data_IF_639103872090
#
_entry.id   IF_639103872090
#
_cell.length_a   1.000
_cell.length_b   1.000
_cell.length_c   1.000
_cell.angle_alpha   90.00
_cell.angle_beta   90.00
_cell.angle_gamma   90.00
#
_symmetry.space_group_name_H-M   'P 1'
#
loop_
_entity.id
_entity.type
_entity.pdbx_description
1 polymer ?
#
# COMPACT_ATOMS: atom_id res chain seq x y z
N UNK A 1 -18.79 1.76 24.15
CA UNK A 1 -18.79 1.11 23.14
C UNK A 1 -19.52 0.57 22.59
N UNK A 2 -19.31 1.01 21.12
CA UNK A 2 -20.21 1.00 19.83
C UNK A 2 -19.90 -0.31 19.19
N UNK A 3 -20.69 -1.02 18.96
CA UNK A 3 -20.86 -2.16 18.50
C UNK A 3 -20.35 -1.98 16.90
N UNK A 4 -19.47 -2.23 16.48
CA UNK A 4 -18.98 -1.80 14.82
C UNK A 4 -20.19 -2.94 13.83
N UNK A 5 -21.15 -3.14 13.31
CA UNK A 5 -21.89 -3.51 12.26
C UNK A 5 -20.80 -4.47 11.74
N UNK A 6 -20.96 -5.18 11.21
CA UNK A 6 -20.28 -5.80 10.02
C UNK A 6 -19.49 -4.82 8.24
N UNK A 7 -19.14 -4.25 8.76
CA UNK A 7 -18.09 -3.24 8.10
C UNK A 7 -17.75 -4.20 6.53
N UNK A 8 -18.23 -4.26 5.74
CA UNK A 8 -17.99 -4.42 4.28
C UNK A 8 -16.80 -3.95 4.49
N UNK A 9 -15.37 -5.13 4.34
CA UNK A 9 -14.39 -4.07 4.44
C UNK A 9 -13.93 -4.13 2.83
N UNK A 10 -14.37 -5.44 2.26
CA UNK A 10 -14.33 -4.69 0.06
C UNK A 10 -14.56 -3.83 0.19
N UNK A 11 -15.90 -2.87 0.65
CA UNK A 11 -16.67 -2.12 -0.31
C UNK A 11 -15.63 -0.75 0.01
N UNK A 12 -15.34 -1.02 1.58
CA UNK A 12 -14.11 0.09 1.95
C UNK A 12 -12.77 -0.20 1.52
N UNK A 13 -12.15 -1.07 1.34
CA UNK A 13 -11.21 -1.30 0.46
C UNK A 13 -11.26 -0.90 -0.67
N UNK A 14 -11.89 -0.89 -1.69
CA UNK A 14 -11.85 -0.45 -3.03
C UNK A 14 -12.64 1.09 -2.82
N UNK A 15 -13.50 1.33 -2.13
CA UNK A 15 -13.72 2.93 -1.98
C UNK A 15 -12.05 3.71 -1.37
N UNK A 16 -11.32 3.36 -0.97
CA UNK A 16 -10.41 3.60 -0.46
C UNK A 16 -9.05 3.63 -1.99
N UNK A 17 -8.81 2.60 -2.15
CA UNK A 17 -7.85 2.45 -3.18
C UNK A 17 -8.47 3.78 -4.11
N UNK A 18 -9.67 4.04 -4.41
CA UNK A 18 -10.05 5.10 -5.24
C UNK A 18 -9.38 6.67 -4.42
N UNK A 19 -9.65 6.54 -3.08
CA UNK A 19 -9.84 7.68 -2.51
C UNK A 19 -8.34 7.89 -2.18
N UNK A 20 -7.04 7.34 -2.37
CA UNK A 20 -5.63 7.88 -2.37
C UNK A 20 -4.64 7.84 -3.24
N UNK A 21 -4.95 7.57 -4.72
CA UNK A 21 -4.09 7.55 -5.58
C UNK A 21 -4.35 9.52 -5.35
N UNK A 22 -4.79 9.77 -4.70
CA UNK A 22 -5.05 11.61 -4.69
C UNK A 22 -4.35 12.19 -3.64
N UNK A 23 -3.48 11.39 -2.31
CA UNK A 23 -2.61 12.08 -1.58
C UNK A 23 -1.02 11.12 -1.45
N UNK A 24 -0.21 12.12 -1.89
CA UNK A 24 1.03 11.39 -1.87
C UNK A 24 1.57 12.24 -0.78
N UNK A 25 1.25 12.25 0.45
CA UNK A 25 1.53 12.79 1.96
C UNK A 25 1.22 12.47 2.64
N UNK A 26 2.64 12.04 3.75
CA UNK A 26 2.31 11.74 4.90
C UNK A 26 1.62 12.55 6.15
N UNK A 27 0.91 13.73 5.76
CA UNK A 27 0.48 14.90 6.48
C UNK A 27 -1.48 14.63 6.27
N UNK A 28 -1.24 14.52 7.95
CA UNK A 28 -3.01 14.35 8.09
C UNK A 28 -3.83 15.22 7.61
N UNK A 29 -3.64 16.77 7.71
CA UNK A 29 -4.03 17.60 7.34
C UNK A 29 -4.03 17.27 5.58
N UNK A 30 -3.41 16.84 5.19
CA UNK A 30 -3.81 16.92 3.27
C UNK A 30 -4.53 15.65 3.31
N UNK A 31 -4.67 14.62 3.90
CA UNK A 31 -5.13 13.60 3.84
C UNK A 31 -6.74 13.53 3.79
N UNK A 32 -6.71 14.54 4.96
CA UNK A 32 -8.48 15.19 5.01
C UNK A 32 -9.19 15.97 4.06
N UNK A 33 -7.97 17.06 4.11
CA UNK A 33 -7.86 17.97 2.89
C UNK A 33 -8.16 17.05 1.39
N UNK A 34 -7.82 15.98 1.25
CA UNK A 34 -7.67 15.23 0.10
C UNK A 34 -9.62 14.24 0.19
N UNK A 35 -9.52 13.73 1.56
CA UNK A 35 -11.43 13.28 1.83
C UNK A 35 -12.12 14.18 1.23
N UNK A 36 -11.85 15.51 2.03
CA UNK A 36 -13.15 16.24 1.37
C UNK A 36 -13.28 16.48 0.08
N UNK A 37 -12.30 16.81 -0.82
CA UNK A 37 -12.52 16.81 -2.54
C UNK A 37 -12.87 15.59 -2.56
N UNK A 38 -12.49 14.81 -2.71
CA UNK A 38 -12.56 13.39 -2.99
C UNK A 38 -14.16 13.43 -2.69
N UNK A 39 -14.92 13.54 -1.72
CA UNK A 39 -16.26 13.62 -1.07
C UNK A 39 -17.37 14.34 -1.82
N UNK A 40 -16.74 15.63 -2.46
CA UNK A 40 -17.42 16.20 -3.03
C UNK A 40 -17.38 16.13 -4.52
N UNK A 41 -15.90 15.53 -4.99
CA UNK A 41 -16.25 15.16 -6.62
C UNK A 41 -17.01 14.19 -6.66
N UNK A 42 -16.95 13.34 -5.88
CA UNK A 42 -17.79 12.07 -5.89
C UNK A 42 -19.37 12.41 -6.04
N UNK A 43 -19.72 13.03 -5.33
CA UNK A 43 -21.45 13.30 -4.83
C UNK A 43 -21.63 14.36 -5.57
N UNK A 44 -20.61 15.48 -6.31
CA UNK A 44 -21.62 16.62 -6.71
C UNK A 44 -20.92 17.18 -7.63
N UNK A 45 -20.16 16.61 -8.22
CA UNK A 45 -18.80 16.75 -9.10
C UNK A 45 -18.19 18.57 -8.77
N UNK A 46 -18.94 19.63 -9.51
CA UNK A 46 -18.81 20.41 -9.76
C UNK A 46 -19.66 21.42 -9.19
N UNK A 47 -20.89 20.87 -8.78
CA UNK A 47 -22.41 21.62 -7.88
C UNK A 47 -21.76 22.18 -6.76
N UNK A 48 -22.33 23.35 -5.91
CA UNK A 48 -22.15 23.72 -4.72
C UNK A 48 -22.57 22.85 -3.70
N UNK A 49 -21.94 21.94 -2.56
CA UNK A 49 -22.36 21.02 -2.07
C UNK A 49 -22.48 22.04 -0.31
N UNK A 50 -23.64 21.58 0.15
CA UNK A 50 -23.67 21.64 1.77
C UNK A 50 -22.07 21.47 2.36
N UNK A 51 -21.89 21.91 4.01
CA UNK A 51 -21.27 21.23 5.02
C UNK A 51 -21.62 19.48 5.29
N UNK A 52 -23.16 19.80 5.87
CA UNK A 52 -23.86 18.80 6.29
C UNK A 52 -23.70 17.52 5.13
N UNK A 53 -24.07 18.06 3.66
CA UNK A 53 -23.97 16.96 2.70
C UNK A 53 -22.64 15.77 2.24
N UNK A 54 -21.48 17.40 2.37
CA UNK A 54 -20.26 16.86 2.66
C UNK A 54 -20.16 15.76 3.57
N UNK A 55 -20.48 16.37 5.27
CA UNK A 55 -20.23 14.91 5.91
C UNK A 55 -20.68 13.48 5.55
N UNK A 56 -21.88 13.66 5.12
CA UNK A 56 -22.62 13.12 4.62
C UNK A 56 -22.26 11.95 3.87
N UNK A 57 -21.49 12.75 2.93
CA UNK A 57 -21.27 11.75 1.76
C UNK A 57 -19.73 10.83 2.44
N UNK A 58 -18.83 11.69 3.08
CA UNK A 58 -17.63 11.06 3.79
C UNK A 58 -18.06 9.74 3.83
N UNK A 59 -19.41 9.78 5.24
CA UNK A 59 -19.50 8.89 5.42
C UNK A 59 -20.13 7.82 4.98
N UNK A 60 -20.64 7.79 3.91
CA UNK A 60 -21.20 6.85 2.76
C UNK A 60 -20.01 6.23 1.74
N UNK A 61 -19.07 7.10 1.67
CA UNK A 61 -18.00 6.55 0.48
C UNK A 61 -16.84 6.10 1.40
N UNK A 62 -16.61 6.46 2.43
CA UNK A 62 -15.46 5.78 3.34
C UNK A 62 -15.72 5.84 4.43
N UNK A 63 -17.02 5.31 4.90
CA UNK A 63 -17.59 4.76 5.92
C UNK A 63 -16.50 5.36 7.50
N UNK A 64 -15.86 6.37 7.54
CA UNK A 64 -15.59 7.50 8.50
C UNK A 64 -16.16 8.58 8.68
N UNK A 65 -16.35 9.15 9.77
CA UNK A 65 -17.05 10.51 10.34
C UNK A 65 -16.08 11.71 10.73
N UNK A 66 -15.99 12.72 10.19
CA UNK A 66 -14.97 14.43 10.79
C UNK A 66 -15.48 14.62 11.43
N UNK A 67 -15.09 15.01 12.62
CA UNK A 67 -15.71 16.31 13.36
C UNK A 67 -16.07 17.61 12.79
N UNK A 68 -17.16 18.18 13.06
CA UNK A 68 -17.09 19.64 12.60
C UNK A 68 -15.90 20.43 12.55
N UNK A 69 -15.28 20.66 14.01
CA UNK A 69 -14.22 21.32 13.57
C UNK A 69 -13.08 20.64 12.53
N UNK A 70 -12.63 19.57 12.28
CA UNK A 70 -11.44 18.96 11.15
C UNK A 70 -12.44 19.52 9.56
N UNK A 71 -13.95 19.18 9.42
CA UNK A 71 -14.37 19.48 8.49
C UNK A 71 -14.07 20.90 7.84
N UNK A 72 -14.14 21.63 9.31
CA UNK A 72 -14.33 22.97 8.67
C UNK A 72 -12.90 23.52 8.40
N UNK A 73 -12.28 23.57 9.16
CA UNK A 73 -10.64 23.84 9.19
C UNK A 73 -9.97 23.34 8.11
N UNK A 74 -10.39 22.01 7.12
CA UNK A 74 -10.46 21.58 5.57
C UNK A 74 -10.81 22.21 4.64
N UNK A 75 -11.83 22.82 4.62
CA UNK A 75 -12.48 23.90 4.15
C UNK A 75 -11.78 25.25 4.11
N UNK A 76 -11.46 25.62 5.38
CA UNK A 76 -10.71 26.98 5.09
C UNK A 76 -9.24 26.80 4.28
N UNK A 77 -8.87 25.68 4.73
CA UNK A 77 -7.13 25.43 4.37
C UNK A 77 -7.19 25.40 2.50
N UNK A 78 -8.10 24.55 2.39
CA UNK A 78 -8.64 24.20 0.74
C UNK A 78 -9.30 25.71 0.16
N UNK A 79 -9.82 26.49 1.04
CA UNK A 79 -10.53 28.10 0.09
C UNK A 79 -8.80 28.75 -0.13
N UNK A 80 -8.23 28.71 1.33
CA UNK A 80 -6.93 30.06 1.39
C UNK A 80 -6.17 29.19 -0.09
N UNK A 81 -6.09 28.22 -0.57
CA UNK A 81 -5.01 27.67 -1.39
C UNK A 81 -5.54 27.81 -2.73
N UNK A 82 -6.91 28.20 -2.97
CA UNK A 82 -7.98 28.36 -4.23
C UNK A 82 -8.39 26.91 -4.83
N UNK A 83 -8.20 25.45 -3.83
CA UNK A 83 -8.62 24.30 -4.41
C UNK A 83 -9.85 24.04 -4.29
N UNK A 84 -10.74 25.04 -3.38
CA UNK A 84 -12.72 25.31 -3.19
C UNK A 84 -12.89 26.52 -3.40
N UNK A 85 -13.53 26.45 -3.99
CA UNK A 85 -14.54 28.01 -3.86
C UNK A 85 -15.84 27.82 -3.07
N UNK A 86 -15.62 28.97 -2.01
CA UNK A 86 -17.19 29.03 -1.65
C UNK A 86 -18.07 30.06 -2.17
N UNK A 87 -19.29 29.24 -2.21
CA UNK A 87 -20.56 30.06 -2.78
C UNK A 87 -21.31 30.65 -1.76
N UNK A 88 -22.41 30.90 -2.05
CA UNK A 88 -23.65 31.88 -0.97
C UNK A 88 -23.88 31.01 -0.79
N UNK A 89 -24.72 31.36 1.24
CA UNK A 89 -25.03 30.49 1.69
C UNK A 89 -24.29 28.82 2.73
N UNK A 90 -22.90 28.87 2.73
CA UNK A 90 -22.01 27.63 3.16
C UNK A 90 -22.32 26.82 2.24
N UNK A 91 -22.05 27.13 1.27
CA UNK A 91 -21.62 26.16 0.37
C UNK A 91 -20.57 25.62 -0.36
N UNK A 92 -19.89 24.82 -0.70
CA UNK A 92 -18.84 24.71 -1.56
C UNK A 92 -18.79 23.85 -2.77
N UNK A 93 -17.78 24.23 -3.53
CA UNK A 93 -17.62 24.16 -4.97
C UNK A 93 -16.26 23.72 -5.45
N UNK A 94 -15.87 23.02 -5.88
CA UNK A 94 -14.87 22.28 -6.83
C UNK A 94 -14.59 23.01 -8.02
N UNK A 95 -13.47 23.46 -8.46
CA UNK A 95 -12.77 24.29 -9.82
C UNK A 95 -13.16 22.68 -10.73
N UNK A 96 -13.24 22.89 -11.42
CA UNK A 96 -13.40 22.56 -12.80
C UNK A 96 -11.90 21.01 -12.78
N UNK A 97 -11.25 22.34 -12.54
CA UNK A 97 -9.46 21.38 -12.96
C UNK A 97 -9.32 20.39 -11.80
N UNK A 98 -9.91 20.93 -10.11
CA UNK A 98 -9.45 19.34 -9.26
C UNK A 98 -10.58 18.52 -9.59
N UNK A 99 -11.58 18.79 -10.36
CA UNK A 99 -12.77 17.78 -10.51
C UNK A 99 -12.17 16.76 -11.44
N UNK A 100 -11.59 17.31 -12.14
CA UNK A 100 -11.17 16.74 -13.39
C UNK A 100 -9.47 15.75 -12.81
N UNK A 101 -8.87 16.54 -12.33
CA UNK A 101 -7.61 15.96 -11.58
C UNK A 101 -8.08 14.63 -10.51
N UNK A 102 -9.27 14.48 -10.09
CA UNK A 102 -9.63 13.56 -9.20
C UNK A 102 -10.52 12.39 -9.56
N UNK A 103 -11.15 13.09 -10.60
CA UNK A 103 -11.54 11.94 -11.89
C UNK A 103 -10.74 11.24 -12.50
N UNK A 104 -9.52 12.01 -13.08
CA UNK A 104 -8.73 11.26 -13.64
C UNK A 104 -7.51 10.90 -12.88
N UNK A 105 -7.14 10.77 -11.66
CA UNK A 105 -6.40 9.24 -10.50
C UNK A 105 -7.45 8.53 -10.20
N UNK A 106 -8.53 8.46 -10.35
CA UNK A 106 -9.56 7.24 -9.64
C UNK A 106 -9.64 6.71 -10.82
N UNK A 107 -9.89 6.67 -12.05
CA UNK A 107 -9.47 5.83 -13.50
C UNK A 107 -8.12 5.76 -13.86
N UNK A 108 -6.96 6.22 -13.22
CA UNK A 108 -5.80 5.54 -13.68
C UNK A 108 -5.46 4.62 -12.48
N UNK A 109 -6.32 4.86 -11.17
CA UNK A 109 -6.48 3.58 -10.09
C UNK A 109 -7.34 2.42 -10.95
N UNK A 110 -8.59 2.29 -11.61
CA UNK A 110 -9.15 1.91 -12.13
C UNK A 110 -8.25 0.76 -13.05
N UNK A 111 -7.70 1.59 -14.16
CA UNK A 111 -6.70 1.22 -14.85
C UNK A 111 -5.50 0.45 -14.61
N UNK A 112 -5.25 0.48 -13.79
CA UNK A 112 -4.09 -0.35 -13.08
C UNK A 112 -4.26 -1.42 -12.22
N UNK A 113 -5.91 -1.41 -11.44
CA UNK A 113 -5.97 -2.46 -11.23
C UNK A 113 -6.46 -3.54 -12.24
N UNK A 114 -7.38 -3.21 -13.28
CA UNK A 114 -7.81 -3.60 -14.76
C UNK A 114 -6.44 -4.34 -15.10
N UNK A 115 -5.34 -4.01 -15.23
CA UNK A 115 -4.44 -4.63 -16.03
C UNK A 115 -3.50 -5.46 -14.89
N UNK A 116 -3.57 -5.47 -13.84
CA UNK A 116 -2.91 -6.10 -12.89
C UNK A 116 -3.83 -7.31 -12.90
N UNK A 117 -5.03 -7.11 -12.75
CA UNK A 117 -5.67 -8.31 -12.62
C UNK A 117 -5.70 -9.36 -14.17
N UNK A 118 -5.35 -8.60 -15.26
CA UNK A 118 -5.36 -9.29 -16.87
C UNK A 118 -4.25 -9.82 -16.43
N UNK A 119 -3.28 -8.95 -16.05
CA UNK A 119 -1.86 -10.06 -16.03
C UNK A 119 -1.82 -10.79 -15.42
N UNK A 120 -2.29 -10.87 -13.87
CA UNK A 120 -2.57 -12.41 -13.21
C UNK A 120 -3.13 -12.84 -13.95
N UNK A 121 -4.41 -12.92 -14.41
CA UNK A 121 -5.39 -14.02 -14.60
C UNK A 121 -5.00 -14.64 -16.59
N UNK A 122 -4.24 -13.65 -16.69
CA UNK A 122 -3.26 -14.53 -18.15
C UNK A 122 -2.54 -15.51 -18.32
N UNK A 123 -1.92 -15.42 -16.62
CA UNK A 123 -0.55 -16.37 -16.22
C UNK A 123 -1.74 -17.72 -16.00
N UNK A 124 -3.16 -17.53 -14.89
CA UNK A 124 -3.78 -18.21 -14.76
C UNK A 124 -4.30 -19.15 -15.90
N UNK A 125 -4.67 -18.47 -16.83
CA UNK A 125 -5.18 -19.55 -17.90
C UNK A 125 -4.69 -19.54 -18.63
N UNK A 126 -3.59 -19.59 -18.48
CA UNK A 126 -1.94 -20.84 -19.35
C UNK A 126 -1.68 -21.91 -18.44
N UNK A 127 -1.60 -21.48 -17.33
CA UNK A 127 -1.81 -23.01 -16.68
C UNK A 127 -3.03 -23.61 -16.25
N UNK A 128 -4.43 -23.20 -16.37
CA UNK A 128 -5.49 -23.79 -16.73
C UNK A 128 -6.18 -24.22 -17.47
N UNK A 129 -5.44 -24.13 -18.82
CA UNK A 129 -5.95 -24.69 -19.88
C UNK A 129 -6.28 -26.08 -20.13
N UNK A 130 -5.50 -26.90 -18.96
CA UNK A 130 -4.80 -28.14 -19.11
C UNK A 130 -5.89 -28.70 -17.91
N UNK A 131 -6.22 -28.17 -16.80
CA UNK A 131 -7.18 -28.84 -15.80
C UNK A 131 -8.32 -28.08 -15.32
N UNK A 132 -8.75 -26.74 -15.30
CA UNK A 132 -9.73 -26.20 -14.87
C UNK A 132 -10.05 -24.53 -16.20
N UNK A 133 -11.03 -24.90 -17.07
CA UNK A 133 -11.29 -23.30 -17.44
C UNK A 133 -11.91 -22.50 -16.72
N UNK A 134 -11.57 -21.83 -16.55
CA UNK A 134 -11.72 -20.12 -15.47
C UNK A 134 -12.91 -19.58 -16.26
N UNK A 135 -14.03 -18.94 -15.72
CA UNK A 135 -15.19 -18.67 -16.36
C UNK A 135 -15.11 -17.08 -15.30
N UNK A 136 -15.53 -15.95 -16.46
CA UNK A 136 -15.77 -15.03 -15.54
C UNK A 136 -15.84 -14.89 -13.73
N UNK A 137 -17.21 -15.55 -13.50
CA UNK A 137 -17.41 -15.19 -12.59
C UNK A 137 -16.27 -16.44 -11.62
N UNK A 138 -15.67 -17.00 -12.05
CA UNK A 138 -14.26 -17.77 -10.88
C UNK A 138 -13.11 -16.92 -10.82
N UNK A 139 -13.01 -15.79 -12.31
CA UNK A 139 -11.95 -14.64 -11.84
C UNK A 139 -12.23 -13.73 -11.18
N UNK A 140 -13.71 -13.46 -10.92
CA UNK A 140 -13.84 -12.24 -9.81
C UNK A 140 -13.93 -13.00 -8.33
N UNK A 141 -14.59 -14.54 -8.23
CA UNK A 141 -14.51 -15.08 -7.02
C UNK A 141 -12.86 -15.04 -6.46
N UNK A 142 -11.83 -15.49 -7.39
CA UNK A 142 -10.31 -15.50 -6.91
C UNK A 142 -10.12 -13.76 -6.64
N UNK A 143 -10.02 -12.83 -7.81
CA UNK A 143 -10.13 -11.80 -7.20
C UNK A 143 -10.37 -11.37 -6.33
N UNK A 144 -11.75 -11.46 -5.86
CA UNK A 144 -12.72 -11.21 -4.58
C UNK A 144 -11.87 -11.67 -2.72
N UNK A 145 -11.34 -12.68 -3.23
CA UNK A 145 -10.69 -13.68 -2.20
C UNK A 145 -9.02 -12.88 -1.65
N UNK A 146 -8.67 -12.77 -3.11
CA UNK A 146 -7.55 -11.98 -2.82
C UNK A 146 -6.91 -10.27 -1.74
N UNK A 147 -8.10 -9.53 -3.08
CA UNK A 147 -8.53 -8.05 -1.79
C UNK A 147 -9.13 -8.73 -0.37
N UNK A 148 -10.11 -9.80 -0.08
CA UNK A 148 -10.12 -10.17 1.49
C UNK A 148 -8.75 -10.10 2.09
N UNK A 149 -8.12 -11.16 1.56
CA UNK A 149 -6.54 -11.65 2.36
C UNK A 149 -5.57 -10.63 2.33
N UNK A 150 -5.66 -9.78 1.44
CA UNK A 150 -4.85 -8.43 1.01
C UNK A 150 -5.46 -7.11 2.62
N UNK A 151 -6.65 -7.13 2.76
CA UNK A 151 -7.52 -6.06 3.71
C UNK A 151 -6.97 -6.92 4.42
N UNK A 152 -6.92 -8.18 5.34
CA UNK A 152 -7.14 -8.46 6.35
C UNK A 152 -4.91 -9.07 6.94
N UNK A 153 -4.27 -8.75 5.88
CA UNK A 153 -2.84 -9.14 5.91
C UNK A 153 -2.28 -7.36 6.23
N UNK A 154 -3.26 -6.42 5.87
CA UNK A 154 -2.89 -5.51 6.05
C UNK A 154 -3.12 -4.94 7.11
N UNK A 155 -4.01 -4.77 7.81
CA UNK A 155 -4.90 -4.57 8.79
C UNK A 155 -3.95 -5.44 9.97
N UNK A 156 -3.28 -6.57 9.96
CA UNK A 156 -2.52 -7.43 10.73
C UNK A 156 -1.50 -6.70 10.98
N UNK A 157 -0.63 -6.51 9.74
CA UNK A 157 0.42 -5.44 9.53
C UNK A 157 0.84 -4.52 10.42
N UNK A 158 -0.45 -3.66 9.83
CA UNK A 158 -0.51 -2.65 10.35
C UNK A 158 -0.52 -2.45 12.39
N UNK A 159 -1.31 -3.39 12.89
CA UNK A 159 -1.51 -3.40 14.11
C UNK A 159 0.09 -3.80 14.60
N UNK A 160 0.70 -5.03 13.95
CA UNK A 160 2.03 -5.27 14.34
C UNK A 160 2.85 -4.16 14.43
N UNK A 161 2.86 -3.73 13.23
CA UNK A 161 3.33 -2.08 13.43
C UNK A 161 3.27 -1.49 14.47
N UNK A 162 2.19 -1.42 14.76
CA UNK A 162 1.69 -0.48 16.35
C UNK A 162 2.26 -1.11 17.95
N UNK A 163 2.65 -2.76 17.60
CA UNK A 163 3.20 -3.19 18.64
C UNK A 163 4.51 -2.53 19.08
N UNK A 164 5.18 -2.63 17.57
CA UNK A 164 7.01 -1.99 17.57
C UNK A 164 6.78 -1.06 18.37
N UNK A 165 5.62 0.18 18.64
CA UNK A 165 5.80 1.39 19.13
C UNK A 165 5.57 1.18 20.06
N UNK A 166 4.99 0.59 20.87
CA UNK A 166 4.04 0.32 21.89
C UNK A 166 4.27 -1.03 22.55
N UNK A 167 5.45 -0.84 23.50
CA UNK A 167 5.47 -2.40 24.29
C UNK A 167 4.49 -2.53 24.98
N UNK A 168 3.56 -2.30 25.19
CA UNK A 168 2.44 -2.34 26.15
C UNK A 168 1.21 -2.67 25.70
N UNK A 169 1.19 -2.58 24.06
CA UNK A 169 -0.29 -2.88 23.55
C UNK A 169 -0.16 -4.16 23.21
N UNK A 170 -0.81 -4.90 23.91
CA UNK A 170 -1.36 -6.25 23.69
C UNK A 170 -2.62 -6.33 22.40
N UNK A 171 -2.29 -6.53 21.10
CA UNK A 171 -3.27 -7.28 20.33
C UNK A 171 -4.24 -7.83 20.82
N UNK A 172 -5.65 -8.19 20.28
CA UNK A 172 -6.41 -9.68 20.13
C UNK A 172 -5.87 -10.91 20.26
N UNK A 173 -6.17 -11.68 20.78
CA UNK A 173 -5.74 -13.07 20.14
C UNK A 173 -6.06 -13.09 18.43
N UNK A 174 -7.37 -12.85 17.87
CA UNK A 174 -6.95 -13.00 16.90
C UNK A 174 -5.85 -12.28 15.45
N UNK A 175 -5.07 -11.85 16.25
CA UNK A 175 -4.59 -10.41 15.11
C UNK A 175 -2.98 -11.72 14.99
N UNK A 176 -2.93 -12.48 16.27
CA UNK A 176 -1.28 -13.06 16.14
C UNK A 176 -1.42 -13.93 15.21
N UNK A 177 -2.93 -14.13 14.28
CA UNK A 177 -2.67 -15.56 13.30
C UNK A 177 -2.15 -15.14 12.28
N UNK A 178 -1.33 -16.48 12.01
CA UNK A 178 -0.82 -16.95 10.64
C UNK A 178 -1.27 -16.14 9.18
N UNK A 179 -0.19 -15.98 8.24
CA UNK A 179 -0.88 -15.67 7.07
C UNK A 179 -1.50 -16.51 6.45
N UNK A 180 -1.38 -17.99 6.42
CA UNK A 180 -1.73 -19.24 6.11
C UNK A 180 -3.50 -19.09 6.60
N UNK A 181 -3.41 -18.89 7.49
CA UNK A 181 -5.18 -18.42 8.56
C UNK A 181 -5.70 -17.67 7.84
N UNK A 182 -5.36 -16.45 7.79
CA UNK A 182 -6.14 -15.62 7.49
C UNK A 182 -6.13 -15.67 5.57
N UNK A 183 -5.68 -16.05 4.62
CA UNK A 183 -5.63 -16.52 3.58
C UNK A 183 -6.82 -17.96 3.94
N UNK A 184 -6.83 -18.87 4.21
CA UNK A 184 -7.91 -19.88 4.44
C UNK A 184 -9.33 -19.47 5.25
N UNK A 185 -9.35 -17.76 5.75
CA UNK A 185 -10.51 -17.46 6.33
C UNK A 185 -10.90 -16.29 5.21
N UNK A 186 -10.04 -15.73 4.66
CA UNK A 186 -10.69 -15.32 3.19
C UNK A 186 -11.37 -15.83 2.02
N UNK A 187 -10.89 -17.68 2.02
CA UNK A 187 -11.10 -18.36 1.36
C UNK A 187 -12.69 -19.18 1.57
N UNK A 188 -12.85 -19.05 2.98
CA UNK A 188 -14.24 -19.71 3.83
C UNK A 188 -15.08 -18.50 3.55
N UNK A 189 -14.82 -17.24 4.04
CA UNK A 189 -15.53 -16.28 3.87
C UNK A 189 -16.07 -15.50 1.94
N UNK A 190 -15.55 -16.15 1.56
CA UNK A 190 -15.83 -15.91 0.07
C UNK A 190 -16.83 -17.00 -0.67
N UNK A 191 -17.16 -17.93 -0.10
CA UNK A 191 -18.14 -19.22 -0.59
C UNK A 191 -17.39 -19.57 -1.78
N UNK A 192 -16.43 -19.24 -2.18
CA UNK A 192 -15.96 -19.73 -3.46
C UNK A 192 -16.61 -21.48 -4.49
N UNK A 193 -16.59 -21.35 -5.59
CA UNK A 193 -16.58 -22.81 -6.31
C UNK A 193 -15.42 -23.51 -6.31
N UNK A 194 -14.33 -22.56 -6.13
CA UNK A 194 -13.19 -23.38 -6.47
C UNK A 194 -12.20 -23.96 -5.64
N UNK A 195 -11.36 -25.08 -6.31
CA UNK A 195 -10.74 -25.52 -4.95
C UNK A 195 -9.40 -24.86 -4.00
N UNK A 196 -9.62 -24.85 -2.88
CA UNK A 196 -8.90 -24.10 -1.79
C UNK A 196 -7.73 -24.73 -2.62
N UNK A 197 -6.96 -25.31 -2.79
CA UNK A 197 -5.71 -25.35 -3.31
C UNK A 197 -4.86 -25.05 -4.28
N UNK A 198 -6.34 -24.67 -5.63
CA UNK A 198 -6.31 -23.93 -6.46
C UNK A 198 -6.23 -22.38 -5.61
N UNK A 199 -6.87 -21.71 -4.80
CA UNK A 199 -6.83 -20.87 -4.79
C UNK A 199 -5.70 -20.32 -3.81
N UNK A 200 -5.22 -20.96 -3.15
CA UNK A 200 -3.96 -20.84 -2.25
C UNK A 200 -2.80 -20.60 -3.06
N UNK A 201 -2.36 -21.46 -4.35
CA UNK A 201 -1.32 -21.41 -5.24
C UNK A 201 -1.57 -19.88 -5.73
N UNK A 202 -2.78 -19.97 -6.35
CA UNK A 202 -3.02 -18.17 -6.93
C UNK A 202 -2.82 -16.90 -6.59
N UNK A 203 -3.55 -16.98 -4.92
CA UNK A 203 -3.31 -15.93 -4.14
C UNK A 203 -1.72 -15.83 -3.95
N UNK A 204 -0.66 -17.03 -3.83
CA UNK A 204 0.68 -16.98 -2.88
C UNK A 204 1.41 -16.47 -4.55
N UNK A 205 0.69 -17.01 -5.60
CA UNK A 205 1.71 -16.54 -6.81
C UNK A 205 2.05 -15.16 -7.39
N UNK A 206 0.90 -14.24 -6.87
CA UNK A 206 0.25 -13.00 -7.00
C UNK A 206 1.43 -12.17 -6.09
N UNK A 207 2.04 -12.59 -5.00
CA UNK A 207 2.93 -12.24 -3.58
C UNK A 207 4.10 -12.57 -3.86
N UNK A 208 4.68 -13.75 -4.87
CA UNK A 208 5.63 -13.76 -5.08
C UNK A 208 6.82 -13.19 -5.90
N UNK A 209 6.58 -13.03 -6.53
CA UNK A 209 6.78 -12.34 -7.98
C UNK A 209 6.16 -11.68 -8.93
N UNK A 210 5.92 -9.88 -8.28
CA UNK A 210 4.73 -9.01 -8.50
C UNK A 210 5.81 -8.40 -9.71
N UNK A 211 5.02 -8.31 -10.77
CA UNK A 211 5.33 -7.16 -11.97
C UNK A 211 5.43 -5.59 -10.93
N UNK A 212 6.41 -4.54 -11.93
CA UNK A 212 6.35 -3.35 -11.84
C UNK A 212 4.45 -3.08 -11.19
N UNK A 213 3.40 -3.27 -12.31
CA UNK A 213 2.53 -2.68 -12.15
C UNK A 213 1.76 -3.74 -10.75
N UNK A 214 1.63 -5.15 -10.35
CA UNK A 214 1.53 -5.49 -9.41
C UNK A 214 2.24 -4.68 -8.01
N UNK A 215 3.25 -4.53 -7.71
CA UNK A 215 3.65 -3.32 -7.02
C UNK A 215 3.25 -2.40 -6.54
N UNK A 216 3.27 -1.92 -7.83
CA UNK A 216 2.47 -0.19 -7.41
C UNK A 216 0.79 -0.88 -7.24
N UNK A 217 0.21 -1.41 -7.30
CA UNK A 217 -1.12 -1.48 -7.19
C UNK A 217 -1.11 -2.14 -5.24
N UNK A 218 -0.11 -2.94 -4.79
CA UNK A 218 -0.17 -3.13 -3.26
C UNK A 218 0.62 -2.00 -3.22
N UNK A 219 0.96 -1.03 -3.63
CA UNK A 219 1.73 0.14 -2.68
C UNK A 219 0.61 1.34 -2.82
N UNK A 220 -0.75 1.06 -4.01
CA UNK A 220 -1.34 1.72 -3.43
C UNK A 220 -2.49 1.43 -2.78
N UNK A 221 -3.05 0.07 -2.70
CA UNK A 221 -3.14 -0.52 -1.57
C UNK A 221 -2.98 -0.47 0.22
N UNK A 222 -2.01 0.31 -0.08
CA UNK A 222 -1.36 0.37 1.54
C UNK A 222 -1.95 1.50 1.81
N UNK A 223 -0.83 2.57 1.27
CA UNK A 223 -1.23 3.68 1.20
C UNK A 223 -2.27 4.12 1.48
N UNK A 224 -3.60 3.54 1.03
CA UNK A 224 -5.07 3.14 0.93
C UNK A 224 -5.11 3.44 2.04
N UNK A 225 -4.68 2.11 2.90
CA UNK A 225 -5.00 1.42 4.15
C UNK A 225 -4.32 2.56 5.52
N UNK A 226 -3.36 2.98 5.28
CA UNK A 226 -2.64 3.62 6.19
C UNK A 226 -3.00 4.85 6.18
N UNK A 227 -3.51 5.79 5.09
CA UNK A 227 -4.58 6.90 5.03
C UNK A 227 -5.76 6.69 5.54
N UNK A 228 -6.15 5.84 5.57
CA UNK A 228 -7.57 5.65 6.44
C UNK A 228 -7.55 5.76 7.42
N UNK A 229 -6.28 5.05 8.27
CA UNK A 229 -6.05 4.97 9.69
C UNK A 229 -5.91 6.29 10.27
N UNK A 230 -5.04 6.75 9.61
CA UNK A 230 -4.31 8.39 9.94
C UNK A 230 -5.22 9.54 9.91
N UNK A 231 -6.34 9.12 9.30
CA UNK A 231 -7.93 10.00 9.57
C UNK A 231 -8.74 9.24 10.36
N UNK A 232 -8.71 8.20 10.89
CA UNK A 232 -9.67 7.68 12.07
C UNK A 232 -8.55 7.97 13.47
N UNK A 233 -7.54 8.11 13.41
CA UNK A 233 -6.89 8.24 14.57
C UNK A 233 -7.35 9.65 15.18
N UNK A 234 -7.19 9.62 16.80
CA UNK A 234 -7.63 10.31 17.68
C UNK A 234 -6.21 11.56 17.89
N UNK A 235 -6.86 12.82 17.92
CA UNK A 235 -5.19 14.02 18.37
C UNK A 235 -4.90 12.80 19.65
N UNK A 236 -5.13 12.48 20.18
CA UNK A 236 -4.60 11.84 22.09
C UNK A 236 -3.78 10.94 21.42
N UNK A 237 -4.27 9.56 20.34
CA UNK A 237 -3.18 8.74 19.83
C UNK A 237 -1.90 8.91 19.28
N UNK A 238 -2.21 10.61 18.38
CA UNK A 238 -2.07 10.81 17.39
C UNK A 238 -0.07 11.61 19.06
N UNK A 239 -0.20 12.12 19.66
CA UNK A 239 0.67 13.12 20.29
C UNK A 239 0.74 11.90 21.41
N UNK A 240 -0.10 11.00 21.76
CA UNK A 240 0.92 9.37 22.55
C UNK A 240 1.85 8.98 21.54
N UNK A 241 1.63 8.74 20.25
CA UNK A 241 2.75 8.41 19.25
C UNK A 241 3.64 9.07 19.37
N UNK A 242 3.81 10.20 18.78
CA UNK A 242 4.68 11.19 18.95
C UNK A 242 5.54 11.56 19.79
N UNK A 243 5.05 11.35 21.13
CA UNK A 243 5.96 11.33 22.79
C UNK A 243 6.25 10.14 23.16
N UNK A 244 5.79 8.58 23.09
CA UNK A 244 5.95 7.66 23.48
C UNK A 244 7.34 6.97 22.29
N UNK A 245 8.00 7.51 21.26
CA UNK A 245 8.98 6.61 20.57
C UNK A 245 10.23 6.15 21.63
N UNK A 246 10.11 4.79 21.96
CA UNK A 246 11.19 4.28 22.28
C UNK A 246 12.43 4.06 21.26
N UNK A 247 13.86 4.22 21.58
CA UNK A 247 14.64 3.76 20.01
C UNK A 247 14.56 2.81 19.87
N UNK A 248 14.42 2.25 18.45
CA UNK A 248 13.70 1.43 18.22
C UNK A 248 15.20 0.88 16.96
N UNK A 249 15.67 -0.56 17.70
CA UNK A 249 16.69 -0.84 16.88
C UNK A 249 16.48 -1.86 16.22
N UNK A 250 16.24 -1.74 14.69
CA UNK A 250 16.14 -2.41 12.99
C UNK A 250 17.05 -3.40 12.78
N UNK A 251 17.86 -4.31 13.13
CA UNK A 251 18.80 -5.37 11.89
C UNK A 251 18.15 -5.58 10.63
N UNK A 252 19.00 -4.86 9.91
CA UNK A 252 19.00 -4.92 8.61
C UNK A 252 19.59 -6.72 7.87
N UNK A 253 18.87 -6.92 7.30
CA UNK A 253 19.35 -8.20 6.22
C UNK A 253 20.39 -7.98 5.23
N UNK A 254 21.46 -9.02 5.11
CA UNK A 254 22.54 -9.16 4.02
C UNK A 254 21.97 -8.39 2.77
N UNK A 255 20.77 -9.20 2.55
CA UNK A 255 20.08 -8.61 0.88
C UNK A 255 19.58 -7.18 0.72
N UNK A 256 19.09 -6.43 1.83
CA UNK A 256 18.69 -5.06 2.10
C UNK A 256 19.99 -4.05 1.90
N UNK A 257 21.37 -4.48 2.39
CA UNK A 257 22.49 -3.92 2.67
C UNK A 257 22.18 -3.69 1.04
N UNK A 258 22.77 -5.08 0.10
CA UNK A 258 22.80 -5.24 -0.72
C UNK A 258 22.14 -4.40 -1.99
N UNK A 259 20.43 -4.38 -1.66
CA UNK A 259 20.03 -3.42 -2.28
C UNK A 259 20.30 -1.88 -2.39
N UNK A 260 20.44 -1.53 -0.95
CA UNK A 260 21.13 -0.41 -1.20
C UNK A 260 22.10 0.25 -1.48
N UNK A 261 22.98 -0.46 -1.93
CA UNK A 261 24.27 -0.65 -2.24
C UNK A 261 24.37 -0.68 -4.04
N UNK A 262 23.54 -1.11 -4.44
CA UNK A 262 23.35 -1.11 -5.99
C UNK A 262 23.78 -2.80 -6.29
N UNK A 263 24.17 -3.26 -5.14
CA UNK A 263 24.95 -4.75 -5.86
C UNK A 263 23.85 -6.06 -5.93
N UNK A 264 22.05 -5.92 -6.04
CA UNK A 264 21.43 -6.53 -6.25
C UNK A 264 20.39 -5.72 -6.99
N UNK A 265 19.96 -6.44 -7.79
CA UNK A 265 18.78 -5.69 -8.91
C UNK A 265 17.36 -6.39 -8.35
N UNK A 266 16.95 -6.33 -7.37
CA UNK A 266 15.19 -6.61 -6.95
C UNK A 266 14.13 -5.44 -6.99
N UNK A 267 13.06 -5.47 -7.30
CA UNK A 267 12.36 -4.38 -7.70
C UNK A 267 11.91 -3.47 -6.49
N UNK A 268 12.53 -3.51 -5.45
CA UNK A 268 12.36 -2.79 -3.58
C UNK A 268 13.14 -2.29 -3.43
N UNK A 269 14.44 -2.03 -4.24
CA UNK A 269 15.42 -1.18 -4.55
C UNK A 269 15.27 -0.06 -4.40
N UNK A 270 14.39 0.79 -4.87
CA UNK A 270 14.02 1.94 -4.64
C UNK A 270 13.42 2.31 -3.57
N UNK A 271 12.56 1.16 -3.15
CA UNK A 271 12.01 1.33 -1.73
C UNK A 271 12.34 1.65 -0.27
N UNK A 272 13.92 0.58 -0.73
CA UNK A 272 15.06 0.65 0.30
C UNK A 272 15.40 1.54 0.79
N UNK A 273 15.59 2.52 -0.67
CA UNK A 273 16.50 4.23 -0.31
C UNK A 273 15.35 5.02 0.31
N UNK A 274 14.04 4.98 -0.33
CA UNK A 274 13.10 5.45 0.44
C UNK A 274 12.92 5.53 1.86
N UNK A 275 12.65 4.47 2.51
CA UNK A 275 12.69 4.12 3.72
C UNK A 275 14.11 4.81 4.41
N UNK A 276 15.28 4.09 4.03
CA UNK A 276 16.15 4.89 4.99
C UNK A 276 16.62 6.48 4.81
N UNK A 277 15.82 6.91 3.35
CA UNK A 277 15.92 8.54 3.66
C UNK A 277 15.03 9.17 4.74
N UNK A 278 13.71 8.29 4.84
CA UNK A 278 12.47 9.10 5.67
C UNK A 278 13.00 8.53 7.30
N UNK A 279 13.58 7.11 7.47
CA UNK A 279 14.56 7.21 8.51
C UNK A 279 15.14 8.39 9.50
N UNK A 280 16.43 8.69 8.57
CA UNK A 280 17.46 9.77 8.59
C UNK A 280 16.44 10.78 8.92
N UNK A 281 15.75 11.80 7.89
CA UNK A 281 15.01 13.08 8.09
C UNK A 281 13.94 13.13 9.02
N UNK A 282 13.32 11.94 9.26
CA UNK A 282 12.32 11.79 10.16
C UNK A 282 11.92 11.06 11.42
N UNK A 283 12.66 9.89 11.41
CA UNK A 283 12.29 9.03 12.69
C UNK A 283 14.25 9.06 13.24
N UNK A 284 14.50 9.66 13.50
CA UNK A 284 16.23 9.51 14.04
C UNK A 284 16.25 9.04 15.57
N UNK A 285 14.90 8.76 15.92
CA UNK A 285 14.92 7.23 17.08
C UNK A 285 15.05 6.04 16.94
N UNK A 286 14.71 6.22 15.64
CA UNK A 286 15.38 4.52 14.87
C UNK A 286 16.54 4.18 14.51
N UNK A 287 17.55 3.36 14.59
CA UNK A 287 18.81 3.20 14.96
C UNK A 287 18.69 1.81 13.50
N UNK A 288 19.21 2.08 12.54
CA UNK A 288 19.57 0.77 12.14
C UNK A 288 20.81 0.11 12.16
N UNK A 289 21.15 -0.86 12.21
CA UNK A 289 21.86 -1.79 12.31
C UNK A 289 22.24 -3.04 11.63
N UNK A 290 23.62 -3.66 11.50
CA UNK A 290 23.56 -4.72 10.89
C UNK A 290 24.82 -5.74 11.92
N UNK A 291 24.29 -7.02 11.66
CA UNK A 291 25.42 -7.97 12.44
C UNK A 291 26.56 -7.90 12.02
N UNK A 292 27.88 -8.60 12.78
CA UNK A 292 28.90 -9.02 12.15
C UNK A 292 29.25 -9.82 10.94
N UNK A 293 28.15 -10.83 11.42
CA UNK A 293 27.82 -11.89 10.28
C UNK A 293 27.79 -11.17 8.84
N UNK A 294 26.85 -10.61 8.79
CA UNK A 294 26.16 -9.85 7.20
C UNK A 294 27.52 -9.27 6.79
N UNK A 295 28.46 -8.40 7.73
CA UNK A 295 29.58 -7.63 6.91
C UNK A 295 30.43 -8.74 6.43
N UNK A 296 30.75 -10.29 7.21
CA UNK A 296 31.64 -11.33 6.72
C UNK A 296 31.18 -11.85 5.21
N UNK A 297 29.81 -11.83 5.40
CA UNK A 297 28.99 -11.81 3.99
C UNK A 297 28.71 -11.30 2.94
N UNK A 298 28.89 -10.22 3.13
CA UNK A 298 29.28 -8.33 1.97
C UNK A 298 30.77 -9.27 1.44
N UNK A 299 31.59 -9.46 2.30
CA UNK A 299 33.38 -9.06 2.03
C UNK A 299 33.51 -10.84 1.48
N UNK A 300 32.64 -11.46 1.90
CA UNK A 300 33.00 -12.91 1.33
C UNK A 300 32.22 -12.92 -0.52
N UNK A 301 30.96 -12.11 -0.16
CA UNK A 301 30.54 -11.86 -1.96
C UNK A 301 30.87 -11.17 -2.73
N UNK A 302 31.42 -10.21 -2.10
CA UNK A 302 32.50 -8.91 -2.61
C UNK A 302 34.07 -9.53 -3.90
N UNK A 303 34.53 -9.94 -2.39
CA UNK A 303 35.72 -11.13 -2.71
C UNK A 303 35.53 -12.56 -3.81
N UNK A 304 34.37 -13.06 -3.56
CA UNK A 304 34.01 -14.10 -4.68
C UNK A 304 33.80 -13.33 -5.71
N UNK A 305 33.21 -12.20 -6.39
CA UNK A 305 32.71 -11.82 -7.40
C UNK A 305 34.49 -11.04 -7.73
N UNK A 306 35.15 -10.27 -7.11
CA UNK A 306 36.15 -9.96 -7.56
C UNK A 306 37.15 -11.10 -8.13
N UNK A 307 37.39 -12.17 -7.34
CA UNK A 307 38.19 -13.39 -8.01
C UNK A 307 37.67 -14.01 -9.65
N UNK A 308 36.10 -14.08 -9.48
CA UNK A 308 35.62 -14.16 -10.68
C UNK A 308 35.90 -13.13 -11.29
N UNK A 309 35.67 -11.98 -11.35
CA UNK A 309 36.12 -11.01 -12.66
C UNK A 309 37.50 -11.21 -12.62
N UNK A 310 38.56 -10.83 -11.74
CA UNK A 310 40.39 -11.22 -12.06
C UNK A 310 40.35 -12.40 -12.99
N UNK A 311 39.97 -13.72 -12.68
CA UNK A 311 40.73 -14.93 -13.31
C UNK A 311 39.62 -15.31 -14.29
N UNK A 312 38.50 -14.63 -15.11
CA UNK A 312 37.58 -14.70 -16.16
C UNK A 312 38.31 -13.91 -17.40
N UNK A 313 38.58 -14.96 -18.43
CA UNK A 313 39.13 -14.28 -19.95
C UNK A 313 37.85 -13.13 -20.28
N UNK A 314 38.17 -12.22 -20.46
CA UNK A 314 37.36 -11.34 -21.09
C UNK A 314 37.24 -11.11 -22.75
N UNK A 315 36.66 -12.17 -22.80
CA UNK A 315 36.87 -12.03 -24.92
C UNK A 315 35.41 -10.85 -25.55
N UNK A 316 36.06 -10.22 -26.68
CA UNK A 316 34.81 -8.87 -27.16
C UNK A 316 33.28 -9.55 -27.09
N UNK A 317 33.02 -10.47 -26.85
CA UNK A 317 31.39 -10.92 -26.81
C UNK A 317 30.94 -11.32 -25.45
N UNK A 318 31.91 -11.40 -24.52
CA UNK A 318 31.42 -11.71 -22.94
C UNK A 318 31.22 -10.04 -22.76
N UNK A 319 32.55 -9.27 -22.92
CA UNK A 319 32.91 -8.02 -22.40
C UNK A 319 30.92 -7.10 -23.33
N UNK A 320 30.76 -6.98 -24.36
CA UNK A 320 29.52 -6.90 -25.26
C UNK A 320 28.57 -7.53 -24.42
N UNK A 321 28.37 -8.54 -24.07
CA UNK A 321 27.10 -8.57 -23.40
C UNK A 321 26.98 -8.79 -22.09
N UNK A 322 27.92 -8.38 -20.87
CA UNK A 322 28.65 -7.76 -19.66
C UNK A 322 28.03 -6.09 -19.59
N UNK A 323 27.99 -5.77 -20.61
CA UNK A 323 28.13 -3.97 -20.53
C UNK A 323 26.15 -4.02 -20.83
N UNK A 324 25.69 -4.92 -21.46
CA UNK A 324 24.28 -4.77 -21.85
C UNK A 324 23.73 -5.39 -20.66
N UNK A 325 24.27 -6.48 -19.69
CA UNK A 325 23.62 -6.98 -18.59
C UNK A 325 23.49 -6.00 -17.37
N UNK A 326 22.65 -5.47 -16.71
CA UNK A 326 22.31 -4.48 -15.61
C UNK A 326 22.78 -5.62 -14.13
N UNK A 327 22.98 -6.96 -14.37
CA UNK A 327 23.86 -7.61 -12.91
C UNK A 327 24.89 -7.80 -13.52
N UNK A 328 25.87 -7.96 -12.10
CA UNK A 328 26.97 -8.69 -12.11
C UNK A 328 27.19 -9.74 -11.88
N UNK A 329 26.12 -10.52 -11.28
CA UNK A 329 25.84 -11.68 -10.36
C UNK A 329 25.70 -12.98 -11.47
N UNK A 330 25.42 -12.78 -13.04
CA UNK A 330 25.09 -13.81 -13.55
C UNK A 330 26.47 -13.89 -14.90
N UNK A 331 27.54 -13.48 -14.43
CA UNK A 331 28.64 -12.70 -15.23
C UNK A 331 29.76 -13.32 -14.92
#
# INVERSE_FOLDING_TARGET
MKIHASTDYSRIFNSLCHFLALSKTVDTKAVLDNLVITAIALDRESNPILIDDIASAIEVFFSTTLTESELLESLNRLSSCDRIGECQDNQYQLPLKEVAKVKGKAKDAENLETRVKDEWIEKWHLIAENQLPLKADNIAEIWGVLQKYLSKSFYRHGVQTSQLFLPDFKPNEDISESLAKLLQKSIDESKTTLPNDFIKTAVSDFLKNPSVDRVNYLAQLLDSTFSFFAVNLDDAVSNFLSGSFNSLKIFLDTNFIFGILGLHNHPLVDVSHELVSCIDEHFKQIKLYYHAATVEEMQRTVNTLSDRLINRNWNYNLSKAGLKSDELSGL
#
